data_IF_856600035634
#
_entry.id   IF_856600035634
#
_cell.length_a   1.000
_cell.length_b   1.000
_cell.length_c   1.000
_cell.angle_alpha   90.00
_cell.angle_beta   90.00
_cell.angle_gamma   90.00
#
_symmetry.space_group_name_H-M   'P 1'
#
loop_
_entity.id
_entity.type
_entity.pdbx_description
1 polymer ?
#
# COMPACT_ATOMS: atom_id res chain seq x y z
N UNK A 1 -35.55 4.72 -18.57
CA UNK A 1 -34.39 5.16 -18.95
C UNK A 1 -33.48 3.40 -18.87
N UNK A 2 -32.90 2.94 -19.66
CA UNK A 2 -33.17 1.60 -19.59
C UNK A 2 -31.56 1.14 -19.09
N UNK A 3 -31.48 1.32 -17.88
CA UNK A 3 -30.06 0.83 -16.92
C UNK A 3 -29.44 -0.43 -17.68
N UNK A 4 -29.01 -0.41 -18.63
CA UNK A 4 -27.94 -1.44 -19.44
C UNK A 4 -27.47 -1.72 -18.52
N UNK A 5 -26.95 -2.84 -17.67
CA UNK A 5 -26.24 -3.44 -16.68
C UNK A 5 -24.93 -3.70 -17.81
N UNK A 6 -24.58 -2.48 -17.94
CA UNK A 6 -23.09 -2.71 -18.64
C UNK A 6 -22.00 -3.12 -17.78
N UNK A 7 -21.09 -4.43 -18.57
CA UNK A 7 -20.46 -4.73 -17.73
C UNK A 7 -18.85 -3.68 -17.58
N UNK A 8 -18.43 -3.79 -15.93
CA UNK A 8 -17.49 -2.68 -15.57
C UNK A 8 -16.50 -3.17 -16.87
N UNK A 9 -15.54 -1.79 -17.31
CA UNK A 9 -14.43 -1.93 -18.02
C UNK A 9 -12.93 -2.92 -16.84
N UNK A 10 -12.59 -3.68 -18.35
CA UNK A 10 -11.88 -4.69 -17.30
C UNK A 10 -10.56 -3.96 -17.25
N UNK A 11 -10.01 -4.29 -15.57
CA UNK A 11 -8.78 -3.95 -15.32
C UNK A 11 -7.73 -4.51 -15.67
N UNK A 12 -7.00 -4.02 -16.59
CA UNK A 12 -5.14 -4.58 -17.36
C UNK A 12 -4.50 -4.99 -16.14
N UNK A 13 -3.15 -6.19 -16.84
CA UNK A 13 -2.48 -6.42 -15.49
C UNK A 13 -1.18 -5.08 -15.40
N UNK A 14 -1.21 -4.43 -15.96
CA UNK A 14 -0.17 -3.14 -16.35
C UNK A 14 -0.99 -2.06 -15.55
N UNK A 15 -2.05 -1.58 -15.36
CA UNK A 15 -2.44 -1.17 -14.19
C UNK A 15 -2.12 -1.63 -13.05
N UNK A 16 -1.83 -2.44 -12.44
CA UNK A 16 -1.83 -3.24 -10.93
C UNK A 16 -0.45 -3.17 -11.02
N UNK A 17 0.55 -3.31 -11.68
CA UNK A 17 1.78 -3.28 -11.62
C UNK A 17 2.21 -1.61 -11.59
N UNK A 18 1.86 -0.96 -11.89
CA UNK A 18 1.95 0.30 -12.23
C UNK A 18 1.44 1.10 -10.58
N UNK A 19 0.29 0.62 -10.20
CA UNK A 19 0.01 1.08 -8.46
C UNK A 19 0.92 0.22 -7.56
N UNK A 20 1.11 -1.01 -7.45
CA UNK A 20 2.17 -1.33 -7.12
C UNK A 20 2.96 -0.65 -6.55
N UNK A 21 3.55 -0.43 -8.01
CA UNK A 21 5.03 0.14 -7.89
C UNK A 21 5.36 2.10 -7.44
N UNK A 22 3.91 2.77 -7.64
CA UNK A 22 3.63 4.08 -7.49
C UNK A 22 3.35 3.74 -6.02
N UNK A 23 2.41 2.84 -5.67
CA UNK A 23 2.25 2.58 -3.97
C UNK A 23 3.73 2.46 -3.06
N UNK A 24 4.91 1.54 -3.89
CA UNK A 24 6.03 1.46 -3.13
C UNK A 24 6.90 2.85 -2.93
N UNK A 25 6.75 3.00 -3.86
CA UNK A 25 7.83 4.33 -4.66
C UNK A 25 7.20 5.64 -3.39
N UNK A 26 5.64 5.88 -3.08
CA UNK A 26 4.96 6.92 -2.23
C UNK A 26 5.37 6.69 -0.66
N UNK A 27 4.85 4.87 -0.33
CA UNK A 27 5.36 4.37 1.04
C UNK A 27 6.55 4.85 1.04
N UNK A 28 7.69 4.58 0.33
CA UNK A 28 9.27 4.58 0.80
C UNK A 28 9.43 6.46 1.29
N UNK A 29 9.16 7.10 0.46
CA UNK A 29 9.00 8.62 0.54
C UNK A 29 8.60 9.02 1.52
N UNK A 30 7.61 8.33 2.49
CA UNK A 30 7.12 8.88 3.64
C UNK A 30 7.21 8.38 4.59
N UNK A 31 8.45 6.72 4.30
CA UNK A 31 9.37 6.41 5.71
C UNK A 31 10.33 7.13 6.09
N UNK A 32 10.87 7.59 4.63
CA UNK A 32 11.89 7.85 5.34
C UNK A 32 11.66 9.58 5.35
N UNK A 33 10.71 10.35 4.78
CA UNK A 33 10.60 11.81 5.91
C UNK A 33 10.18 11.53 7.52
N UNK A 34 9.17 10.59 7.73
CA UNK A 34 8.80 10.45 9.17
C UNK A 34 10.08 10.26 9.84
N UNK A 35 10.95 9.15 9.26
CA UNK A 35 12.69 8.61 9.88
C UNK A 35 13.08 10.11 10.32
N UNK A 36 13.18 10.93 8.51
CA UNK A 36 13.94 12.14 9.30
C UNK A 36 13.76 12.97 10.46
N UNK A 37 12.18 13.14 10.12
CA UNK A 37 11.45 14.14 11.02
C UNK A 37 11.69 13.93 12.81
N UNK A 38 11.41 12.49 12.89
CA UNK A 38 11.55 11.52 14.23
C UNK A 38 12.93 11.83 14.82
N UNK A 39 14.37 11.51 13.60
CA UNK A 39 15.36 12.02 14.47
C UNK A 39 15.88 13.61 14.76
N UNK A 40 15.17 14.23 13.64
CA UNK A 40 15.79 15.66 13.95
C UNK A 40 15.48 16.13 14.80
N UNK A 41 13.80 15.65 15.10
CA UNK A 41 13.15 16.64 16.20
C UNK A 41 12.83 16.20 17.46
N UNK A 42 12.40 14.55 17.24
CA UNK A 42 12.08 14.12 18.55
C UNK A 42 13.51 13.00 19.02
N UNK A 43 14.13 12.88 18.50
CA UNK A 43 16.01 12.23 18.88
C UNK A 43 16.60 12.76 20.27
N UNK A 44 16.21 14.17 19.80
CA UNK A 44 17.34 14.84 21.40
C UNK A 44 16.24 14.43 22.24
N UNK A 45 15.15 14.69 22.45
CA UNK A 45 14.14 13.98 23.42
C UNK A 45 14.41 12.59 24.16
N UNK A 46 15.14 11.60 23.38
CA UNK A 46 15.42 10.37 24.03
C UNK A 46 16.61 9.81 24.08
N UNK A 47 17.80 10.73 24.06
CA UNK A 47 18.91 10.45 24.70
C UNK A 47 19.96 8.95 24.06
N UNK A 48 19.28 9.38 22.84
CA UNK A 48 19.33 7.71 21.86
C UNK A 48 21.38 7.67 21.80
N UNK A 49 21.96 6.86 22.91
CA UNK A 49 23.66 6.93 22.59
C UNK A 49 23.39 5.09 22.08
N UNK A 50 23.77 5.07 20.61
CA UNK A 50 23.89 4.14 19.94
C UNK A 50 25.54 3.74 20.39
N UNK A 51 25.36 2.69 21.19
CA UNK A 51 26.72 2.00 21.18
C UNK A 51 26.14 0.74 21.04
N UNK A 52 26.72 0.03 19.41
CA UNK A 52 26.39 -0.73 18.85
C UNK A 52 27.38 -1.45 17.74
N UNK A 53 27.93 -2.36 17.70
CA UNK A 53 28.68 -2.89 16.44
C UNK A 53 27.71 -2.61 15.36
N UNK A 54 27.62 -1.08 14.32
CA UNK A 54 27.04 -0.35 13.60
C UNK A 54 27.07 -1.91 11.97
N UNK A 55 27.78 -2.31 11.87
CA UNK A 55 28.36 -3.14 10.50
C UNK A 55 27.15 -3.99 10.51
N UNK A 56 27.14 -4.82 11.64
CA UNK A 56 26.29 -6.06 12.08
C UNK A 56 24.64 -5.49 12.05
N UNK A 57 24.30 -4.39 12.85
CA UNK A 57 22.70 -4.43 12.97
C UNK A 57 22.48 -3.57 11.74
N UNK A 58 23.40 -2.75 11.11
CA UNK A 58 23.28 -2.43 9.57
C UNK A 58 22.81 -3.36 8.20
N UNK A 59 23.74 -4.59 8.54
CA UNK A 59 23.48 -5.44 7.68
C UNK A 59 21.74 -6.45 7.81
N UNK A 60 21.94 -6.68 9.09
CA UNK A 60 20.70 -7.69 9.36
C UNK A 60 19.33 -6.15 9.04
N UNK A 61 18.80 -5.14 9.30
CA UNK A 61 17.91 -4.41 8.90
C UNK A 61 18.71 -3.87 7.42
N UNK A 62 19.06 -4.04 6.63
CA UNK A 62 19.18 -4.02 5.22
C UNK A 62 18.44 -5.00 4.85
N UNK A 63 18.60 -6.75 5.29
CA UNK A 63 17.42 -7.78 5.07
C UNK A 63 16.19 -7.63 4.94
N UNK A 64 15.79 -6.98 6.36
CA UNK A 64 14.32 -6.73 6.49
C UNK A 64 13.82 -5.76 5.53
N UNK A 65 14.08 -4.58 5.10
CA UNK A 65 13.77 -3.96 4.81
C UNK A 65 13.60 -4.50 3.15
N UNK A 66 14.79 -4.77 2.66
CA UNK A 66 14.74 -5.66 1.08
C UNK A 66 13.61 -6.48 1.13
N UNK A 67 13.31 -7.78 2.23
CA UNK A 67 12.08 -8.61 2.66
C UNK A 67 10.74 -7.93 2.53
N UNK A 68 10.52 -7.04 3.13
CA UNK A 68 9.50 -6.15 3.18
C UNK A 68 9.01 -5.50 2.09
N UNK A 69 10.50 -4.62 1.12
CA UNK A 69 9.68 -4.12 -0.04
C UNK A 69 9.25 -5.75 -1.09
N UNK A 70 10.00 -6.54 -1.15
CA UNK A 70 9.32 -7.66 -2.17
C UNK A 70 8.14 -8.27 -1.69
N UNK A 71 8.09 -8.65 -0.41
CA UNK A 71 6.77 -8.92 -0.04
C UNK A 71 5.28 -8.00 -0.27
N UNK A 72 5.64 -6.57 0.25
CA UNK A 72 4.29 -6.07 0.55
C UNK A 72 4.52 -5.39 -1.73
N UNK A 73 5.62 -5.19 -2.47
CA UNK A 73 5.31 -5.54 -3.79
C UNK A 73 4.38 -6.23 -4.13
N UNK A 74 4.75 -7.64 -4.10
CA UNK A 74 3.82 -9.39 -4.28
C UNK A 74 2.23 -8.41 -3.56
N UNK A 75 2.14 -8.48 -2.40
CA UNK A 75 1.04 -8.67 -2.02
C UNK A 75 -0.01 -7.37 -2.46
N UNK A 76 0.91 -6.18 -2.63
CA UNK A 76 -0.12 -4.97 -3.20
C UNK A 76 -0.95 -5.54 -4.48
N UNK A 77 0.25 -6.21 -5.20
CA UNK A 77 -0.12 -6.31 -6.79
C UNK A 77 -1.27 -7.80 -6.68
N UNK A 78 -1.19 -8.36 -5.19
CA UNK A 78 -2.16 -9.47 -5.37
C UNK A 78 -3.76 -9.10 -4.83
N UNK A 79 -3.51 -7.77 -4.10
CA UNK A 79 -4.40 -7.01 -3.26
C UNK A 79 -5.04 -6.55 -4.12
N UNK A 80 -4.49 -5.84 -5.36
CA UNK A 80 -4.88 -5.11 -6.30
C UNK A 80 -5.94 -5.95 -7.37
N UNK A 81 -5.08 -7.36 -7.38
CA UNK A 81 -5.96 -7.89 -8.38
C UNK A 81 -7.06 -8.56 -8.06
N UNK A 82 -7.16 -9.28 -7.03
CA UNK A 82 -8.67 -9.36 -6.42
C UNK A 82 -9.78 -8.17 -6.54
N UNK A 83 -9.02 -7.07 -6.17
CA UNK A 83 -10.02 -5.68 -6.06
C UNK A 83 -10.27 -6.11 -7.78
N UNK A 84 -9.53 -6.29 -8.87
CA UNK A 84 -10.18 -5.72 -9.82
C UNK A 84 -11.46 -6.96 -10.29
N UNK A 85 -10.83 -8.07 -10.04
CA UNK A 85 -12.15 -9.23 -10.48
C UNK A 85 -13.59 -8.79 -9.31
N UNK A 86 -13.77 -7.78 -8.48
CA UNK A 86 -14.78 -7.49 -7.91
C UNK A 86 -15.80 -6.49 -8.91
N UNK A 87 -16.68 -6.57 -9.05
CA UNK A 87 -17.36 -5.61 -8.92
C UNK A 87 -17.79 -4.64 -8.23
N UNK A 88 -18.14 -4.55 -7.40
CA UNK A 88 -18.57 -4.07 -6.21
C UNK A 88 -18.04 -2.44 -5.90
N UNK A 89 -18.67 -1.19 -5.88
CA UNK A 89 -18.87 -0.22 -6.32
C UNK A 89 -17.78 0.34 -7.24
N UNK A 90 -18.16 -0.48 -8.40
CA UNK A 90 -17.93 0.33 -9.81
C UNK A 90 -19.00 0.59 -10.44
N UNK A 91 -19.52 1.62 -10.63
CA UNK A 91 -20.27 2.13 -11.86
C UNK A 91 -19.53 2.69 -13.00
N UNK A 92 -20.12 2.95 -14.46
CA UNK A 92 -20.01 2.93 -15.73
C UNK A 92 -20.92 4.44 -15.93
N UNK A 93 -20.22 5.31 -15.99
CA UNK A 93 -20.94 7.05 -16.17
C UNK A 93 -20.00 6.85 -17.56
N UNK A 94 -20.77 7.72 -18.09
CA UNK A 94 -20.46 8.51 -19.98
C UNK A 94 -19.24 7.59 -20.22
N UNK A 95 -19.29 6.18 -20.12
CA UNK A 95 -18.36 5.32 -20.97
C UNK A 95 -17.17 5.50 -20.43
N UNK A 96 -17.23 5.19 -18.97
CA UNK A 96 -15.82 5.50 -18.00
C UNK A 96 -16.09 4.63 -16.53
N UNK A 97 -15.01 3.63 -16.44
CA UNK A 97 -15.25 3.31 -15.11
C UNK A 97 -15.06 4.17 -14.10
N UNK A 98 -15.96 4.32 -12.76
CA UNK A 98 -16.37 5.01 -11.91
C UNK A 98 -15.98 4.14 -10.49
N UNK A 99 -15.04 4.64 -9.66
CA UNK A 99 -15.16 3.84 -8.10
C UNK A 99 -15.89 4.81 -7.21
N UNK A 100 -16.69 3.95 -6.45
CA UNK A 100 -17.23 4.66 -5.01
C UNK A 100 -16.08 4.85 -4.46
N UNK A 101 -16.67 5.36 -3.39
CA UNK A 101 -16.04 6.28 -2.18
C UNK A 101 -15.94 4.81 -1.12
N UNK A 102 -16.66 4.05 -0.87
CA UNK A 102 -17.17 2.89 -0.28
C UNK A 102 -15.90 1.73 -0.66
N UNK A 103 -15.79 1.98 -2.12
CA UNK A 103 -14.33 1.11 -2.45
C UNK A 103 -12.83 1.30 -2.26
N UNK A 104 -12.63 2.93 -2.54
CA UNK A 104 -11.83 3.33 -2.27
C UNK A 104 -11.58 3.04 -0.33
N UNK A 105 -12.00 3.18 0.25
CA UNK A 105 -12.03 2.73 1.64
C UNK A 105 -11.92 1.66 2.29
N UNK A 106 -12.93 0.48 1.58
CA UNK A 106 -12.39 -0.51 1.91
C UNK A 106 -10.91 -1.18 1.47
N UNK A 107 -10.40 -0.80 -0.11
CA UNK A 107 -9.25 -1.02 -0.13
C UNK A 107 -8.36 -0.61 0.42
N UNK A 108 -8.46 0.92 1.14
CA UNK A 108 -7.01 1.18 2.33
C UNK A 108 -7.11 0.05 3.57
N UNK A 109 -8.45 -0.24 3.60
CA UNK A 109 -8.51 -0.61 5.05
C UNK A 109 -7.82 -2.17 4.96
N UNK A 110 -8.52 -2.63 3.66
CA UNK A 110 -7.71 -4.24 3.75
C UNK A 110 -6.25 -4.12 3.50
N UNK A 111 -6.14 -3.35 2.26
CA UNK A 111 -4.23 -2.92 2.56
C UNK A 111 -3.70 -2.79 3.65
N UNK A 112 -4.27 -1.76 4.31
CA UNK A 112 -3.51 -2.03 5.90
C UNK A 112 -3.62 -2.70 6.46
N UNK A 113 -4.45 -3.55 6.74
CA UNK A 113 -4.67 -4.73 7.30
C UNK A 113 -3.60 -5.70 7.20
N UNK A 114 -3.66 -6.32 5.81
CA UNK A 114 -2.66 -7.43 5.18
C UNK A 114 -1.17 -6.60 5.29
N UNK A 115 -0.65 -5.10 5.17
CA UNK A 115 0.60 -4.63 4.81
C UNK A 115 0.90 -4.88 6.79
N UNK A 116 0.29 -4.29 7.31
CA UNK A 116 0.46 -4.46 9.18
C UNK A 116 0.75 -6.07 9.31
N UNK A 117 -0.05 -6.66 9.23
CA UNK A 117 0.60 -8.46 9.35
C UNK A 117 1.69 -8.37 9.10
N UNK A 118 2.17 -8.37 7.72
CA UNK A 118 2.68 -8.70 6.86
C UNK A 118 4.54 -7.97 7.59
N UNK A 119 4.35 -7.17 8.01
CA UNK A 119 5.65 -6.04 8.93
C UNK A 119 5.49 -6.96 10.50
N UNK A 120 4.58 -7.38 11.12
CA UNK A 120 4.52 -7.64 12.41
C UNK A 120 4.96 -9.48 12.11
N UNK A 121 4.67 -9.63 10.60
CA UNK A 121 5.15 -11.44 11.26
C UNK A 121 6.46 -11.10 10.44
N UNK A 122 7.45 -10.25 9.61
CA UNK A 122 8.19 -10.00 9.48
C UNK A 122 9.14 -9.99 10.55
N UNK A 123 8.76 -8.64 11.41
CA UNK A 123 9.81 -8.06 12.64
C UNK A 123 9.50 -9.33 13.69
N UNK A 124 8.48 -9.84 13.68
CA UNK A 124 8.41 -11.45 14.66
C UNK A 124 9.21 -12.84 14.38
N UNK A 125 9.39 -12.34 12.80
CA UNK A 125 10.15 -13.71 12.26
C UNK A 125 11.97 -13.67 12.41
N UNK A 126 12.20 -12.00 12.14
CA UNK A 126 13.47 -11.79 12.49
C UNK A 126 14.24 -11.10 14.00
N UNK A 127 13.00 -11.02 14.96
CA UNK A 127 13.22 -10.52 16.38
C UNK A 127 13.02 -11.29 16.95
N UNK A 128 12.28 -12.60 16.86
CA UNK A 128 11.70 -13.48 17.76
C UNK A 128 10.70 -12.84 19.00
N UNK A 129 10.72 -11.99 18.74
CA UNK A 129 9.82 -10.89 19.72
C UNK A 129 8.79 -10.23 19.43
N UNK A 130 7.29 -10.40 19.63
CA UNK A 130 5.84 -9.74 19.26
C UNK A 130 5.65 -8.72 20.03
N UNK A 131 6.62 -8.36 21.17
CA UNK A 131 6.28 -7.25 21.63
C UNK A 131 7.12 -6.17 20.66
N UNK A 132 8.30 -6.26 20.38
CA UNK A 132 9.33 -5.43 19.46
C UNK A 132 8.35 -5.46 18.34
N UNK A 133 7.62 -6.89 17.48
CA UNK A 133 7.22 -6.47 16.03
C UNK A 133 5.86 -5.39 16.08
N UNK A 134 5.40 -5.05 17.54
CA UNK A 134 3.80 -4.64 17.64
C UNK A 134 4.32 -2.86 17.12
N UNK A 135 5.28 -2.96 18.07
CA UNK A 135 5.76 -1.60 18.47
C UNK A 135 6.29 -0.83 17.18
N UNK A 136 7.17 -1.52 16.02
CA UNK A 136 7.57 -1.34 15.05
C UNK A 136 6.39 -0.36 13.98
N UNK A 137 5.01 -1.35 14.39
CA UNK A 137 4.12 -0.87 13.38
C UNK A 137 3.15 0.50 13.89
N UNK A 138 3.57 1.14 15.19
CA UNK A 138 2.48 1.59 16.17
C UNK A 138 2.62 3.53 14.64
N UNK A 139 3.68 3.92 14.50
CA UNK A 139 3.68 5.36 13.79
C UNK A 139 3.16 5.20 12.25
N UNK A 140 3.60 4.49 11.75
CA UNK A 140 3.47 4.02 10.36
C UNK A 140 1.66 4.06 9.78
N UNK A 141 0.89 3.47 10.84
CA UNK A 141 -0.45 3.03 10.45
C UNK A 141 -1.32 4.48 9.96
N UNK A 142 -1.16 5.76 10.56
CA UNK A 142 -1.85 6.72 10.37
C UNK A 142 -1.44 7.37 8.91
N UNK A 143 -0.56 7.61 8.78
CA UNK A 143 0.56 8.13 7.69
C UNK A 143 0.11 7.38 6.31
N UNK A 144 -0.21 5.79 6.33
CA UNK A 144 0.09 5.08 5.41
C UNK A 144 -1.79 5.20 5.15
N UNK A 145 -2.53 4.99 6.28
CA UNK A 145 -3.92 5.00 5.88
C UNK A 145 -4.40 6.19 4.72
N UNK A 146 -4.29 7.61 5.08
CA UNK A 146 -4.36 8.85 4.51
C UNK A 146 -3.65 8.85 3.01
N UNK A 147 -2.20 8.76 3.46
CA UNK A 147 -1.43 8.62 1.76
C UNK A 147 -1.98 7.30 0.61
N UNK A 148 -2.63 6.21 1.37
CA UNK A 148 -3.20 4.97 0.44
C UNK A 148 -4.44 5.23 0.00
N UNK A 149 -5.67 5.88 0.63
CA UNK A 149 -6.80 6.53 0.36
C UNK A 149 -6.34 7.51 -0.57
N UNK A 150 -5.67 8.05 -0.71
CA UNK A 150 -5.44 9.47 -1.58
C UNK A 150 -4.87 8.77 -3.17
N UNK A 151 -3.71 7.94 -3.07
CA UNK A 151 -3.45 7.21 -3.95
C UNK A 151 -4.46 6.22 -4.65
N UNK A 152 -5.06 5.64 -3.84
CA UNK A 152 -6.16 4.96 -4.82
C UNK A 152 -7.14 5.96 -5.48
N UNK A 153 -7.89 6.68 -4.32
CA UNK A 153 -8.56 8.00 -5.02
C UNK A 153 -8.04 8.96 -6.80
N UNK A 154 -6.86 9.16 -6.24
CA UNK A 154 -6.16 9.29 -7.67
C UNK A 154 -5.95 8.62 -9.04
N UNK A 155 -5.55 6.96 -8.41
CA UNK A 155 -5.73 6.04 -9.63
C UNK A 155 -6.86 5.69 -10.11
N UNK A 156 -8.11 6.27 -9.38
CA UNK A 156 -9.34 6.09 -9.58
C UNK A 156 -10.13 7.08 -11.00
N UNK A 157 -8.96 8.01 -10.68
CA UNK A 157 -9.40 9.02 -12.04
C UNK A 157 -8.11 9.08 -12.99
N UNK A 158 -7.07 7.72 -13.08
CA UNK A 158 -6.58 7.79 -14.14
C UNK A 158 -7.45 6.56 -14.89
N UNK A 159 -7.09 6.83 -16.57
CA UNK A 159 -7.62 6.15 -17.21
C UNK A 159 -7.00 4.61 -17.97
N UNK A 160 -5.20 5.04 -17.33
CA UNK A 160 -4.23 4.12 -17.86
C UNK A 160 -4.89 2.60 -17.82
N UNK A 161 -4.57 1.75 -18.82
CA UNK A 161 -4.41 0.10 -18.36
C UNK A 161 -6.24 -0.18 -17.87
N UNK A 162 -7.33 0.58 -18.36
CA UNK A 162 -8.85 0.13 -18.42
C UNK A 162 -8.91 0.13 -19.67
N UNK A 163 -9.21 -1.51 -19.89
CA UNK A 163 -9.61 -1.64 -21.46
C UNK A 163 -11.52 -1.75 -20.80
N UNK A 164 -11.92 -1.05 -22.24
CA UNK A 164 -13.31 -1.18 -22.10
C UNK A 164 -14.04 -2.65 -23.05
N UNK A 165 -15.05 -3.14 -22.77
CA UNK A 165 -15.36 -4.54 -22.95
C UNK A 165 -15.90 -4.41 -24.92
N UNK A 166 -15.62 -4.78 -25.56
CA UNK A 166 -15.63 -4.36 -27.23
C UNK A 166 -17.15 -5.21 -27.53
N UNK A 167 -17.82 -4.96 -26.44
CA UNK A 167 -19.26 -6.10 -26.91
C UNK A 167 -20.35 -4.80 -27.23
N UNK A 168 -19.82 -3.82 -27.83
CA UNK A 168 -21.12 -2.74 -28.92
C UNK A 168 -20.49 -2.80 -30.36
N UNK A 169 -19.94 -3.45 -30.87
CA UNK A 169 -19.60 -3.32 -32.22
C UNK A 169 -20.28 -4.19 -32.87
#
# INVERSE_FOLDING_TARGET
MNEQLQSPPQVQVKRSIAKAVSWRVVGTIDTFILSFLLITYIGPFFGMDSHGDAAEVAKAASYIALAEVATKMILYFAHERGWATSAWGVSVVDGKRVESYGRTTTKTTTWRVIASIDTTLLAWYFTGSIGTAISIGGLEIITKLVLYFFHERTWANISFGIKMNDDDK
#
